data_IF_086656116251
#
_entry.id   IF_086656116251
#
_cell.length_a   1.000
_cell.length_b   1.000
_cell.length_c   1.000
_cell.angle_alpha   90.00
_cell.angle_beta   90.00
_cell.angle_gamma   90.00
#
_symmetry.space_group_name_H-M   'P 1'
#
loop_
_entity.id
_entity.type
_entity.pdbx_description
1 polymer ?
#
# COMPACT_ATOMS: atom_id res chain seq x y z
N UNK A 1 3.91 3.53 -19.15
CA UNK A 1 5.27 3.66 -18.40
C UNK A 1 4.83 3.71 -17.49
N UNK A 2 5.34 2.44 -16.35
CA UNK A 2 5.52 2.09 -15.02
C UNK A 2 5.96 3.56 -14.21
N UNK A 3 5.36 4.06 -13.39
CA UNK A 3 5.92 5.22 -12.61
C UNK A 3 6.62 4.73 -10.83
N UNK A 4 6.26 3.24 -11.02
CA UNK A 4 6.96 2.66 -9.92
C UNK A 4 7.96 2.33 -10.09
N UNK A 5 9.20 2.07 -9.51
CA UNK A 5 10.36 2.11 -9.60
C UNK A 5 10.33 0.65 -8.77
N UNK A 6 10.14 -0.36 -9.81
CA UNK A 6 10.31 -1.81 -8.85
C UNK A 6 11.28 -2.23 -8.53
N UNK A 7 12.28 -2.30 -9.61
CA UNK A 7 13.54 -2.05 -9.27
C UNK A 7 14.76 -1.90 -7.77
N UNK A 8 14.18 -0.83 -7.55
CA UNK A 8 14.56 -0.28 -5.77
C UNK A 8 13.57 -0.88 -4.82
N UNK A 9 12.84 -1.89 -5.26
CA UNK A 9 11.80 -2.60 -4.23
C UNK A 9 12.78 -3.97 -2.89
N UNK A 10 12.42 -4.25 -2.52
CA UNK A 10 12.69 -4.87 -0.99
C UNK A 10 11.96 -6.54 -1.30
N UNK A 11 12.96 -7.35 -2.04
CA UNK A 11 12.05 -8.87 -2.53
C UNK A 11 12.16 -9.77 -1.43
N UNK A 12 12.81 -9.04 -0.15
CA UNK A 12 13.20 -10.24 0.75
C UNK A 12 12.00 -11.14 1.53
N UNK A 13 11.37 -10.27 1.54
CA UNK A 13 10.06 -11.53 2.82
C UNK A 13 9.32 -11.72 1.74
N UNK A 14 8.83 -11.75 0.45
CA UNK A 14 8.32 -12.46 -0.81
C UNK A 14 9.56 -13.85 -1.35
N UNK A 15 10.70 -13.85 -1.14
CA UNK A 15 11.70 -14.93 -1.48
C UNK A 15 11.70 -15.60 -0.46
N UNK A 16 11.85 -15.20 0.65
CA UNK A 16 12.00 -15.96 2.29
C UNK A 16 10.88 -16.88 2.23
N UNK A 17 9.56 -15.79 1.76
CA UNK A 17 8.58 -17.12 2.42
C UNK A 17 8.05 -17.91 1.17
N UNK A 18 7.89 -17.55 -0.05
CA UNK A 18 7.48 -18.50 -1.73
C UNK A 18 9.31 -19.23 -1.68
N UNK A 19 9.08 -20.18 -1.33
CA UNK A 19 10.59 -20.83 -1.93
C UNK A 19 9.59 -22.38 -2.63
N UNK A 20 10.83 -22.60 -3.66
CA UNK A 20 11.00 -23.75 -4.60
C UNK A 20 11.65 -25.15 -3.91
N UNK A 21 10.95 -26.24 -4.47
CA UNK A 21 10.35 -26.97 -5.67
C UNK A 21 9.13 -26.54 -5.37
N UNK A 22 8.80 -26.70 -4.06
CA UNK A 22 6.96 -26.84 -3.97
C UNK A 22 6.29 -25.82 -4.25
N UNK A 23 6.74 -24.49 -3.74
CA UNK A 23 5.92 -23.39 -4.05
C UNK A 23 4.73 -23.28 -3.47
N UNK A 24 4.66 -23.48 -1.97
CA UNK A 24 3.04 -23.73 -0.83
C UNK A 24 2.92 -22.93 -1.29
N UNK A 25 1.46 -22.98 -2.10
CA UNK A 25 0.32 -21.64 -2.32
C UNK A 25 0.19 -20.64 -1.43
N UNK A 26 -0.63 -21.21 -0.20
CA UNK A 26 -0.95 -20.59 1.14
C UNK A 26 0.17 -19.41 1.75
N UNK A 27 1.50 -19.60 1.74
CA UNK A 27 2.57 -19.12 1.41
C UNK A 27 3.17 -18.11 0.64
N UNK A 28 3.09 -18.67 -0.53
CA UNK A 28 3.48 -17.81 -1.58
C UNK A 28 2.62 -16.60 -1.82
N UNK A 29 1.34 -17.19 -2.16
CA UNK A 29 -0.17 -16.03 -2.35
C UNK A 29 -0.06 -14.80 -0.77
N UNK A 30 0.31 -15.28 0.38
CA UNK A 30 0.08 -14.77 1.30
C UNK A 30 1.46 -13.59 1.20
N UNK A 31 2.60 -14.12 0.59
CA UNK A 31 3.79 -13.46 0.91
C UNK A 31 3.68 -12.27 -0.71
N UNK A 32 3.03 -12.89 -1.58
CA UNK A 32 2.59 -11.59 -2.91
C UNK A 32 2.15 -10.94 -2.65
N UNK A 33 0.40 -10.88 -1.81
CA UNK A 33 -0.39 -9.38 -1.42
C UNK A 33 1.00 -8.98 -0.99
N UNK A 34 1.40 -9.32 0.59
CA UNK A 34 2.39 -8.24 1.00
C UNK A 34 2.95 -7.30 0.38
N UNK A 35 3.72 -8.30 -0.94
CA UNK A 35 4.78 -6.98 -1.92
C UNK A 35 3.77 -6.38 -2.38
N UNK A 36 2.85 -6.86 -3.60
CA UNK A 36 1.95 -6.52 -4.71
C UNK A 36 0.82 -5.16 -4.31
N UNK A 37 0.36 -5.58 -3.03
CA UNK A 37 -0.65 -5.30 -2.75
C UNK A 37 -0.93 -3.01 -2.20
N UNK A 38 0.50 -3.18 -1.79
CA UNK A 38 0.80 -1.47 -2.01
C UNK A 38 0.95 -0.44 -2.85
N UNK A 39 0.55 -1.04 -3.81
CA UNK A 39 0.97 -1.19 -5.61
C UNK A 39 -0.26 -1.45 -6.14
N UNK A 40 -1.32 -2.03 -5.46
CA UNK A 40 -2.78 -2.73 -6.24
C UNK A 40 -3.18 -1.53 -7.17
N UNK A 41 -3.32 -0.12 -6.83
CA UNK A 41 -3.55 0.72 -7.74
C UNK A 41 -2.60 0.88 -9.54
N UNK A 42 -1.75 0.97 -9.28
CA UNK A 42 -0.39 1.01 -10.70
C UNK A 42 -0.70 -0.49 -11.50
N UNK A 43 -0.81 -1.77 -10.74
CA UNK A 43 -0.42 -3.09 -11.82
C UNK A 43 -1.96 -3.44 -11.94
N UNK A 44 -2.82 -2.71 -11.73
CA UNK A 44 -4.04 -2.99 -12.29
C UNK A 44 -4.33 -1.60 -13.21
N UNK A 45 -3.89 -1.00 -13.54
CA UNK A 45 -3.72 0.02 -14.52
C UNK A 45 -3.51 -0.67 -16.03
N UNK A 46 -4.25 -0.90 -17.02
CA UNK A 46 -4.50 -1.56 -17.54
C UNK A 46 -3.48 -0.55 -19.05
N UNK A 47 -3.39 0.73 -18.91
CA UNK A 47 -2.78 1.23 -19.67
C UNK A 47 -1.18 1.10 -19.73
N UNK A 48 -0.75 0.83 -18.25
CA UNK A 48 0.75 0.99 -18.31
C UNK A 48 1.06 -0.63 -18.15
N UNK A 49 2.62 -0.68 -17.88
CA UNK A 49 3.34 -1.94 -17.94
C UNK A 49 3.54 -2.02 -16.68
N UNK A 50 2.64 -1.83 -15.51
CA UNK A 50 3.36 -1.99 -14.06
C UNK A 50 3.45 -3.59 -13.82
N UNK A 51 2.31 -4.12 -13.99
CA UNK A 51 2.16 -5.31 -14.11
C UNK A 51 3.38 -6.00 -14.39
N UNK A 52 3.61 -6.13 -15.70
CA UNK A 52 4.63 -7.01 -16.24
C UNK A 52 6.08 -6.67 -15.86
N UNK A 53 6.49 -5.26 -15.38
CA UNK A 53 7.68 -4.77 -14.87
C UNK A 53 7.56 -5.22 -13.67
N UNK A 54 6.67 -5.32 -12.84
CA UNK A 54 6.71 -6.10 -11.34
C UNK A 54 6.66 -7.82 -11.47
N UNK A 55 6.40 -8.41 -12.25
CA UNK A 55 6.66 -9.45 -12.52
C UNK A 55 7.69 -10.00 -12.85
N UNK A 56 8.70 -9.43 -13.57
CA UNK A 56 9.65 -9.36 -13.96
C UNK A 56 10.92 -9.59 -12.98
N UNK A 57 10.61 -8.31 -12.42
CA UNK A 57 11.43 -8.14 -10.94
C UNK A 57 11.45 -9.45 -10.01
N UNK A 58 10.19 -9.70 -9.95
CA UNK A 58 9.96 -10.73 -9.35
C UNK A 58 10.61 -12.21 -9.19
N UNK A 59 10.30 -12.38 -11.01
CA UNK A 59 10.77 -13.38 -11.34
C UNK A 59 12.20 -13.86 -11.38
N UNK A 60 13.31 -12.27 -11.54
CA UNK A 60 14.31 -12.31 -11.60
C UNK A 60 14.98 -12.71 -10.08
N UNK A 61 14.33 -11.76 -8.85
CA UNK A 61 14.81 -11.94 -7.62
C UNK A 61 14.55 -13.27 -7.10
N UNK A 62 13.47 -13.83 -7.46
CA UNK A 62 13.42 -15.16 -6.88
C UNK A 62 13.37 -16.28 -7.63
N UNK A 63 13.97 -16.20 -8.66
CA UNK A 63 14.08 -17.61 -9.79
C UNK A 63 12.80 -17.95 -10.20
N UNK A 64 11.48 -17.36 -10.16
CA UNK A 64 10.12 -18.20 -10.65
C UNK A 64 10.15 -18.81 -11.62
N UNK A 65 9.32 -19.46 -12.08
CA UNK A 65 8.55 -19.99 -12.55
C UNK A 65 7.56 -19.10 -13.36
N UNK A 66 7.86 -18.68 -14.70
CA UNK A 66 6.61 -18.21 -15.41
C UNK A 66 5.32 -18.29 -15.05
N UNK A 67 4.06 -17.74 -14.73
CA UNK A 67 3.10 -18.07 -13.82
C UNK A 67 2.73 -18.61 -12.59
N UNK A 68 3.43 -18.50 -12.21
CA UNK A 68 3.37 -19.17 -10.21
C UNK A 68 2.55 -18.17 -9.92
N UNK A 69 2.52 -17.49 -9.58
CA UNK A 69 1.26 -16.16 -8.78
C UNK A 69 0.22 -16.33 -9.64
N UNK A 70 0.40 -16.86 -11.01
CA UNK A 70 -1.54 -16.92 -11.93
C UNK A 70 -1.69 -17.89 -11.34
N UNK A 71 -0.79 -19.08 -11.04
CA UNK A 71 -1.57 -20.33 -11.20
C UNK A 71 -2.17 -21.21 -9.54
N UNK A 72 -0.90 -20.47 -8.75
CA UNK A 72 -1.39 -20.68 -7.20
C UNK A 72 -2.14 -19.94 -6.72
N UNK A 73 -2.14 -18.74 -6.58
CA UNK A 73 -2.91 -17.44 -6.40
C UNK A 73 -4.36 -16.77 -6.60
N UNK A 74 -5.35 -17.59 -6.68
CA UNK A 74 -6.70 -17.27 -6.99
C UNK A 74 -7.64 -17.87 -6.12
N UNK A 75 -7.71 -16.04 -5.46
CA UNK A 75 -9.35 -16.56 -4.53
C UNK A 75 -10.50 -16.43 -4.78
N UNK A 76 -10.93 -15.29 -5.98
CA UNK A 76 -11.92 -14.47 -6.64
C UNK A 76 -12.27 -14.85 -8.08
N UNK A 77 -13.27 -14.89 -8.72
CA UNK A 77 -13.25 -15.03 -10.39
C UNK A 77 -12.64 -13.63 -10.34
N UNK A 78 -12.19 -12.82 -9.83
CA UNK A 78 -11.96 -10.99 -10.81
C UNK A 78 -10.43 -10.91 -10.31
N UNK A 79 -9.39 -12.32 -9.30
CA UNK A 79 -8.09 -11.99 -8.84
C UNK A 79 -8.00 -12.22 -7.03
N UNK A 80 -7.11 -11.54 -7.15
CA UNK A 80 -6.52 -11.47 -5.56
C UNK A 80 -7.17 -10.47 -4.42
N UNK A 81 -8.00 -10.52 -3.76
CA UNK A 81 -8.03 -9.56 -3.12
C UNK A 81 -7.22 -8.67 -1.90
N UNK A 82 -6.93 -7.73 -2.09
CA UNK A 82 -5.42 -6.91 -1.12
C UNK A 82 -6.69 -7.11 -0.14
N UNK A 83 -5.96 -7.27 1.11
CA UNK A 83 -6.20 -6.94 2.58
C UNK A 83 -6.74 -4.85 2.66
N UNK A 84 -7.55 -4.67 2.88
CA UNK A 84 -7.92 -3.08 2.97
C UNK A 84 -6.72 -2.51 3.75
N UNK A 85 -5.97 -1.39 3.78
CA UNK A 85 -4.81 -0.71 4.44
C UNK A 85 -5.75 -0.54 5.70
N UNK A 86 -5.43 -0.74 7.07
CA UNK A 86 -5.87 0.03 7.95
C UNK A 86 -5.41 1.48 7.75
N UNK A 87 -6.67 2.17 7.80
CA UNK A 87 -7.08 3.75 7.09
C UNK A 87 -5.97 4.38 8.85
N UNK A 88 -4.93 4.90 8.85
CA UNK A 88 -4.57 5.82 9.22
C UNK A 88 -5.85 6.81 9.14
N UNK A 89 -6.41 6.78 10.20
CA UNK A 89 -7.56 7.72 10.30
C UNK A 89 -6.34 9.12 10.37
N UNK A 90 -6.66 10.14 9.25
CA UNK A 90 -6.27 11.40 9.47
C UNK A 90 -6.35 12.08 10.58
N UNK A 91 -6.13 11.83 11.53
CA UNK A 91 -5.68 13.00 12.85
C UNK A 91 -6.40 14.09 12.55
N UNK A 92 -7.77 14.14 13.34
CA UNK A 92 -9.22 15.79 13.00
C UNK A 92 -7.88 17.07 13.16
N UNK A 93 -7.51 17.59 12.56
CA UNK A 93 -6.44 18.80 12.34
C UNK A 93 -7.84 19.73 13.29
N UNK A 94 -7.54 19.71 14.27
CA UNK A 94 -7.85 20.97 15.68
C UNK A 94 -7.90 22.17 14.93
N UNK A 95 -7.99 22.54 14.18
CA UNK A 95 -7.80 24.11 13.91
C UNK A 95 -8.24 24.55 15.14
N UNK A 96 -7.33 25.22 16.43
CA UNK A 96 -7.63 26.09 17.72
C UNK A 96 -7.35 27.38 17.18
N UNK A 97 -9.06 27.81 17.23
CA UNK A 97 -9.23 29.04 16.64
C UNK A 97 -8.43 29.72 17.95
N UNK A 98 -7.44 30.37 18.05
CA UNK A 98 -7.10 31.61 18.83
C UNK A 98 -7.77 32.96 19.37
N UNK A 99 -8.67 32.72 19.58
CA UNK A 99 -9.14 33.95 20.12
C UNK A 99 -8.71 34.86 21.12
N UNK A 100 -7.66 35.34 20.38
CA UNK A 100 -7.10 36.55 21.10
C UNK A 100 -8.07 37.62 22.13
N UNK A 101 -7.81 37.32 23.59
CA UNK A 101 -8.91 38.20 24.13
C UNK A 101 -7.52 39.71 24.56
N UNK A 102 -7.96 40.37 23.75
CA UNK A 102 -7.35 41.67 24.12
C UNK A 102 -8.91 42.83 23.63
N UNK A 103 -9.43 42.83 24.57
CA UNK A 103 -9.20 44.35 25.34
C UNK A 103 -10.13 44.19 26.45
N UNK A 104 -9.87 44.99 27.89
CA UNK A 104 -10.38 45.05 28.69
C UNK A 104 -10.34 46.58 28.67
N UNK A 105 -11.04 47.43 29.30
CA UNK A 105 -11.35 48.97 29.36
C UNK A 105 -11.50 49.74 28.90
N UNK A 106 -13.31 50.19 29.45
CA UNK A 106 -13.79 51.39 29.69
C UNK A 106 -15.22 51.73 29.60
N UNK A 107 -16.16 51.42 30.94
CA UNK A 107 -16.88 52.00 31.65
C UNK A 107 -17.80 51.91 32.41
N UNK A 108 -17.33 51.97 33.85
CA UNK A 108 -17.83 51.83 34.89
C UNK A 108 -17.06 52.49 35.60
N UNK A 109 -17.45 54.18 35.57
CA UNK A 109 -17.99 55.47 35.99
C UNK A 109 -18.54 56.08 35.40
N UNK A 110 -19.87 55.69 35.99
CA UNK A 110 -20.15 56.26 37.51
C UNK A 110 -21.53 55.98 38.13
N UNK A 111 -21.30 55.53 39.46
CA UNK A 111 -22.24 55.21 40.50
C UNK A 111 -21.79 56.49 41.89
N UNK A 112 -22.87 57.16 41.31
CA UNK A 112 -23.28 58.13 42.62
C UNK A 112 -24.61 58.77 41.67
#
# INVERSE_FOLDING_TARGET
>A
ECEVDFQSKNYTDLTRQCRGPTYPATECCAAFKQFACPYAHQINDLNTDCAKVMFSYITVHGNYPLGLFASECKETKVGLVCPSSPRVSAAPHHITLVVSAATAVLAFLVLV
#
